data_IF_420450715505
#
_entry.id   IF_420450715505
#
_cell.length_a   1.000
_cell.length_b   1.000
_cell.length_c   1.000
_cell.angle_alpha   90.00
_cell.angle_beta   90.00
_cell.angle_gamma   90.00
#
_symmetry.space_group_name_H-M   'P 1'
#
loop_
_entity.id
_entity.type
_entity.pdbx_description
1 polymer ?
#
# COMPACT_ATOMS: atom_id res chain seq x y z
N UNK A 1 41.36 13.85 -24.11
CA UNK A 1 40.15 12.81 -23.69
C UNK A 1 40.43 12.48 -22.27
N UNK A 2 39.58 13.09 -21.96
CA UNK A 2 38.94 12.30 -20.40
C UNK A 2 38.50 11.38 -20.06
N UNK A 3 38.22 10.48 -19.84
CA UNK A 3 37.35 9.05 -19.75
C UNK A 3 37.23 9.54 -18.04
N UNK A 4 35.79 9.80 -18.16
CA UNK A 4 34.76 9.90 -17.21
C UNK A 4 34.73 8.45 -16.38
N UNK A 5 34.86 8.18 -15.72
CA UNK A 5 34.70 6.65 -15.20
C UNK A 5 32.86 6.49 -14.48
N UNK A 6 32.17 5.74 -14.92
CA UNK A 6 30.89 5.91 -14.91
C UNK A 6 30.54 5.20 -13.55
N UNK A 7 31.08 4.99 -12.60
CA UNK A 7 30.90 4.15 -11.19
C UNK A 7 31.20 4.93 -10.00
N UNK A 8 30.52 5.86 -9.74
CA UNK A 8 30.71 6.51 -8.59
C UNK A 8 28.66 6.43 -8.11
N UNK A 9 28.29 4.95 -7.75
CA UNK A 9 27.06 4.89 -6.96
C UNK A 9 27.15 6.22 -5.78
N UNK A 10 26.23 7.13 -5.59
CA UNK A 10 25.89 7.89 -4.70
C UNK A 10 25.93 7.30 -3.33
N UNK A 11 26.23 7.65 -2.57
CA UNK A 11 26.98 6.92 -1.05
C UNK A 11 25.23 6.88 -0.53
N UNK A 12 25.29 5.62 -0.27
CA UNK A 12 23.67 4.94 0.43
C UNK A 12 24.01 6.04 1.91
N UNK A 13 22.23 6.25 1.74
CA UNK A 13 21.35 7.29 2.38
C UNK A 13 21.01 6.96 4.15
N UNK A 14 22.20 6.37 4.81
CA UNK A 14 21.86 5.79 5.82
C UNK A 14 21.42 7.22 7.14
N UNK A 15 19.80 6.64 7.37
CA UNK A 15 18.81 7.13 8.12
C UNK A 15 19.55 8.02 9.29
N UNK A 16 19.87 8.29 9.69
CA UNK A 16 20.53 9.27 10.79
C UNK A 16 18.57 9.42 12.13
N UNK A 17 18.70 8.46 12.57
CA UNK A 17 17.64 8.28 13.61
C UNK A 17 17.59 9.51 14.93
N UNK A 18 18.70 10.08 15.09
CA UNK A 18 18.98 11.16 16.25
C UNK A 18 19.05 12.51 15.60
N UNK A 19 18.42 12.84 14.38
CA UNK A 19 18.48 13.96 14.05
C UNK A 19 17.00 14.70 14.30
N UNK A 20 17.24 15.73 15.35
CA UNK A 20 16.06 16.54 15.40
C UNK A 20 14.82 17.01 14.91
N UNK A 21 15.40 16.97 12.96
CA UNK A 21 14.88 17.10 12.16
C UNK A 21 13.58 16.40 11.65
N UNK A 22 13.86 15.09 12.50
CA UNK A 22 13.27 13.76 11.41
C UNK A 22 11.93 13.59 12.93
N UNK A 23 12.27 14.24 14.06
CA UNK A 23 11.37 14.57 15.31
C UNK A 23 9.74 14.79 14.49
N UNK A 24 9.01 13.75 14.90
CA UNK A 24 7.76 14.06 15.05
C UNK A 24 7.07 14.42 13.31
N UNK A 25 7.75 13.46 12.27
CA UNK A 25 7.60 13.41 11.08
C UNK A 25 6.32 12.21 11.23
N UNK A 26 5.38 12.89 10.56
CA UNK A 26 4.27 11.75 10.31
C UNK A 26 3.65 11.40 8.19
N UNK A 27 3.65 10.15 8.36
CA UNK A 27 3.48 9.81 6.87
C UNK A 27 1.80 9.71 6.62
N UNK A 28 0.76 9.90 6.11
CA UNK A 28 -0.72 9.84 5.95
C UNK A 28 -0.60 9.26 4.22
N UNK A 29 -0.91 7.86 4.02
CA UNK A 29 -1.01 6.94 3.09
C UNK A 29 -2.63 6.87 2.72
N UNK A 30 -3.55 7.54 1.67
CA UNK A 30 -4.81 7.42 1.11
C UNK A 30 -4.18 6.39 0.05
N UNK A 31 -5.08 4.77 0.68
CA UNK A 31 -5.03 3.68 -0.27
C UNK A 31 -6.41 3.82 -0.78
N UNK A 32 -6.42 4.38 -1.93
CA UNK A 32 -7.72 4.03 -2.70
C UNK A 32 -7.99 3.02 -3.60
N UNK A 33 -7.33 1.86 -4.05
CA UNK A 33 -7.19 0.56 -4.77
C UNK A 33 -7.16 -0.12 -4.62
N UNK A 34 -7.96 -0.82 -4.73
CA UNK A 34 -8.31 -2.64 -4.56
C UNK A 34 -7.18 -3.67 -5.36
N UNK A 35 -6.47 -3.19 -6.55
CA UNK A 35 -5.49 -4.08 -7.36
C UNK A 35 -4.29 -4.40 -6.95
N UNK A 36 -3.96 -5.86 -6.64
CA UNK A 36 -2.90 -6.42 -6.61
C UNK A 36 -1.53 -5.32 -6.41
N UNK A 37 -2.00 -4.81 -8.18
CA UNK A 37 -0.12 -3.63 -8.19
C UNK A 37 -0.58 -2.23 -7.69
N UNK A 38 -1.25 -2.14 -7.69
CA UNK A 38 -1.71 -0.68 -6.62
C UNK A 38 -1.56 -0.62 -5.41
N UNK A 39 -1.60 -1.91 -4.30
CA UNK A 39 -1.75 -2.30 -2.91
C UNK A 39 -0.79 -2.14 -2.57
N UNK A 40 0.57 -2.36 -3.07
CA UNK A 40 2.06 -2.60 -3.31
C UNK A 40 2.79 -1.45 -2.90
N UNK A 41 2.30 -0.41 -3.63
CA UNK A 41 3.08 1.04 -3.22
C UNK A 41 2.80 1.69 -2.21
N UNK A 42 1.43 1.29 -1.43
CA UNK A 42 1.35 1.99 -0.26
C UNK A 42 2.03 1.11 0.80
N UNK A 43 1.93 0.46 0.80
CA UNK A 43 2.20 -0.64 1.99
C UNK A 43 3.96 -0.57 1.82
N UNK A 44 4.53 -0.66 0.67
CA UNK A 44 6.23 -0.59 0.65
C UNK A 44 6.30 0.78 1.04
N UNK A 45 6.00 2.06 0.91
CA UNK A 45 6.16 3.29 1.18
C UNK A 45 5.72 3.50 2.89
N UNK A 46 4.58 2.52 3.42
CA UNK A 46 4.66 2.50 4.99
C UNK A 46 5.48 2.00 5.77
N UNK A 47 6.03 0.54 5.64
CA UNK A 47 6.96 -0.07 5.79
C UNK A 47 8.86 0.46 5.85
N UNK A 48 8.60 1.39 4.54
CA UNK A 48 9.77 2.41 4.73
C UNK A 48 9.94 3.35 5.67
N UNK A 49 9.03 4.08 5.37
CA UNK A 49 8.68 4.84 6.92
C UNK A 49 8.74 4.77 7.91
N UNK A 50 8.00 3.51 8.47
CA UNK A 50 8.36 3.04 9.93
C UNK A 50 9.73 2.50 10.18
N UNK A 51 10.79 1.63 9.18
CA UNK A 51 11.65 1.56 9.07
C UNK A 51 12.61 2.82 9.52
N UNK A 52 12.03 3.90 9.29
CA UNK A 52 12.56 5.35 9.72
C UNK A 52 12.49 5.83 10.78
N UNK A 53 11.32 5.35 11.16
CA UNK A 53 10.71 5.59 12.62
C UNK A 53 10.26 7.04 12.19
N UNK A 54 9.28 6.83 11.54
CA UNK A 54 8.42 8.14 11.04
C UNK A 54 7.03 7.40 11.25
N UNK A 55 5.93 7.85 11.78
CA UNK A 55 4.47 7.88 12.45
C UNK A 55 3.40 7.59 11.00
N UNK A 56 3.56 6.54 10.83
CA UNK A 56 2.46 6.11 9.26
C UNK A 56 1.10 5.98 10.37
N UNK A 57 0.49 6.19 9.16
CA UNK A 57 -1.09 6.07 9.29
C UNK A 57 -1.65 5.84 7.46
N UNK A 58 -2.35 4.91 7.78
CA UNK A 58 -2.71 3.87 6.29
C UNK A 58 -4.30 3.86 6.25
N UNK A 59 -5.07 5.00 5.10
CA UNK A 59 -6.30 5.55 5.49
C UNK A 59 -7.50 4.46 4.05
N UNK A 60 -7.95 3.05 4.20
CA UNK A 60 -8.48 2.72 2.99
C UNK A 60 -9.73 3.20 2.86
N UNK A 61 -9.87 3.49 1.69
CA UNK A 61 -11.31 4.27 1.23
C UNK A 61 -11.39 3.22 -0.49
N UNK A 62 -12.43 3.63 -1.01
CA UNK A 62 -13.16 3.00 -2.25
C UNK A 62 -12.65 1.57 -2.25
N UNK A 63 -12.15 1.06 -3.38
CA UNK A 63 -11.71 -0.08 -3.69
C UNK A 63 -10.81 -0.57 -2.78
N UNK A 64 -9.32 0.30 -2.45
CA UNK A 64 -8.58 0.16 -1.40
C UNK A 64 -8.56 -0.75 -0.37
N UNK A 65 -10.20 -0.72 0.54
CA UNK A 65 -10.93 -1.71 1.57
C UNK A 65 -11.05 -2.93 0.70
N UNK A 66 -10.56 -3.31 -0.34
CA UNK A 66 -10.32 -4.59 -0.31
C UNK A 66 -9.11 -5.41 0.49
N UNK A 67 -8.25 -4.57 1.10
CA UNK A 67 -6.68 -4.71 1.12
C UNK A 67 -6.90 -4.98 2.45
N UNK A 68 -8.43 -4.70 3.19
CA UNK A 68 -8.54 -4.90 4.76
C UNK A 68 -10.30 -5.75 5.24
N UNK A 69 -10.64 -6.13 4.02
CA UNK A 69 -11.61 -7.11 3.67
C UNK A 69 -11.35 -8.59 4.35
N UNK A 70 -11.72 -8.86 5.01
CA UNK A 70 -11.69 -10.62 5.62
C UNK A 70 -11.64 -11.42 4.32
N UNK A 71 -12.62 -11.01 3.63
CA UNK A 71 -13.18 -11.94 2.31
C UNK A 71 -12.65 -11.99 0.91
N UNK A 72 -11.64 -10.76 0.98
CA UNK A 72 -11.14 -10.48 -0.66
C UNK A 72 -9.48 -9.99 -0.57
N UNK A 73 -9.05 -9.73 1.04
CA UNK A 73 -7.89 -9.32 0.99
C UNK A 73 -6.61 -10.41 0.73
N UNK A 74 -6.88 -11.74 0.78
CA UNK A 74 -6.00 -12.90 0.31
C UNK A 74 -6.26 -13.22 -1.40
N UNK A 75 -7.17 -12.27 -1.75
CA UNK A 75 -7.40 -12.58 -3.33
C UNK A 75 -7.32 -11.73 -4.25
N UNK A 76 -6.75 -10.51 -4.01
CA UNK A 76 -6.64 -9.42 -4.80
C UNK A 76 -6.09 -9.59 -6.04
N UNK A 77 -6.75 -9.28 -7.08
CA UNK A 77 -6.78 -9.57 -8.12
C UNK A 77 -5.71 -8.37 -9.26
N UNK A 78 -4.64 -8.85 -10.31
CA UNK A 78 -4.26 -8.20 -11.01
C UNK A 78 -4.88 -8.00 -12.38
N UNK A 79 -5.30 -6.71 -13.43
CA UNK A 79 -5.70 -6.84 -14.31
C UNK A 79 -4.71 -6.04 -15.30
N UNK A 80 -4.56 -6.71 -16.73
CA UNK A 80 -3.80 -6.14 -17.57
C UNK A 80 -4.50 -5.24 -18.25
N UNK A 81 -5.58 -4.80 -17.89
CA UNK A 81 -6.19 -3.63 -18.72
C UNK A 81 -5.43 -2.26 -18.17
N UNK A 82 -5.21 -1.25 -19.18
CA UNK A 82 -4.64 -0.04 -18.60
C UNK A 82 -3.12 0.36 -19.08
N UNK A 83 -2.54 -0.66 -19.18
CA UNK A 83 -1.06 -1.15 -18.97
C UNK A 83 -0.99 -0.85 -21.09
N UNK A 84 -0.59 0.23 -21.57
CA UNK A 84 0.04 0.16 -23.04
C UNK A 84 1.28 -0.56 -23.23
N UNK A 85 1.90 -0.81 -21.98
CA UNK A 85 3.14 -1.27 -22.03
C UNK A 85 2.93 -3.13 -22.22
N UNK A 86 1.96 -3.65 -22.22
CA UNK A 86 1.64 -5.21 -22.42
C UNK A 86 1.07 -5.51 -23.68
N UNK A 87 1.01 -4.65 -24.54
CA UNK A 87 0.66 -4.43 -25.52
C UNK A 87 -0.73 -5.77 -26.34
N UNK A 88 -1.60 -6.05 -25.17
CA UNK A 88 -2.34 -6.83 -25.32
C UNK A 88 -4.05 -5.90 -25.73
N UNK A 89 -4.37 -6.51 -26.61
CA UNK A 89 -6.19 -6.00 -27.13
C UNK A 89 -6.67 -5.67 -25.62
N UNK A 90 -7.32 -4.89 -25.50
CA UNK A 90 -8.27 -4.15 -23.95
C UNK A 90 -9.55 -5.16 -24.09
N UNK A 91 -10.19 -5.66 -25.01
CA UNK A 91 -11.09 -6.40 -25.23
C UNK A 91 -10.79 -7.68 -24.21
N UNK A 92 -9.79 -7.87 -24.49
CA UNK A 92 -9.22 -9.95 -24.04
C UNK A 92 -8.35 -9.72 -22.78
N UNK A 93 -8.11 -8.46 -22.44
CA UNK A 93 -7.43 -8.65 -20.91
C UNK A 93 -8.49 -8.71 -19.29
N UNK A 94 -9.69 -8.63 -20.07
CA UNK A 94 -10.72 -8.65 -19.20
C UNK A 94 -11.49 -10.01 -18.79
N UNK A 95 -10.64 -10.94 -19.63
CA UNK A 95 -11.03 -11.94 -19.83
C UNK A 95 -10.85 -12.83 -18.11
N UNK A 96 -11.68 -13.61 -17.52
CA UNK A 96 -11.84 -14.20 -15.93
C UNK A 96 -10.23 -14.91 -16.28
N UNK A 97 -9.90 -15.77 -16.91
CA UNK A 97 -8.13 -16.58 -16.93
C UNK A 97 -7.19 -15.72 -17.19
N UNK A 98 -7.36 -15.10 -18.51
CA UNK A 98 -6.22 -13.37 -18.13
C UNK A 98 -5.44 -13.00 -17.09
N UNK A 99 -7.20 -12.48 -16.62
CA UNK A 99 -6.90 -12.03 -15.18
C UNK A 99 -6.39 -12.74 -13.99
N UNK A 100 -6.75 -14.20 -13.93
CA UNK A 100 -6.17 -15.35 -13.15
C UNK A 100 -4.81 -15.72 -13.49
N UNK A 101 -4.06 -15.52 -14.62
CA UNK A 101 -3.20 -16.04 -15.48
C UNK A 101 -2.24 -14.73 -15.02
N UNK A 102 -2.20 -13.40 -15.11
CA UNK A 102 -2.29 -12.65 -14.86
C UNK A 102 -1.53 -12.05 -13.34
N UNK A 103 -2.67 -12.38 -12.45
CA UNK A 103 -2.14 -12.36 -10.83
C UNK A 103 -1.68 -12.80 -10.90
N UNK A 104 -1.71 -14.43 -10.71
CA UNK A 104 -0.47 -15.73 -10.54
C UNK A 104 0.86 -14.90 -11.09
N UNK A 105 1.21 -14.83 -11.93
CA UNK A 105 2.28 -14.20 -12.37
C UNK A 105 3.17 -13.02 -11.54
N UNK A 106 2.16 -12.14 -11.19
CA UNK A 106 2.53 -11.20 -10.52
C UNK A 106 2.65 -12.05 -8.93
N UNK A 107 1.87 -12.24 -8.66
CA UNK A 107 2.05 -12.81 -6.84
C UNK A 107 3.38 -13.45 -7.19
N UNK A 108 3.54 -14.52 -8.31
CA UNK A 108 5.24 -15.35 -8.76
C UNK A 108 6.24 -14.41 -8.22
N UNK A 109 6.28 -13.09 -9.22
CA UNK A 109 7.33 -11.93 -9.08
C UNK A 109 7.60 -11.14 -8.04
N UNK A 110 6.56 -11.50 -7.39
CA UNK A 110 6.43 -10.64 -5.96
C UNK A 110 7.04 -11.52 -4.71
N UNK A 111 7.04 -12.40 -4.45
CA UNK A 111 6.94 -13.26 -3.93
C UNK A 111 9.10 -13.95 -4.06
N UNK A 112 9.32 -14.39 -5.27
CA UNK A 112 10.50 -14.19 -6.21
C UNK A 112 11.70 -13.10 -5.39
N UNK A 113 11.27 -11.89 -5.26
CA UNK A 113 11.54 -10.36 -5.15
C UNK A 113 11.48 -10.38 -3.08
N UNK A 114 11.13 -11.55 -2.56
CA UNK A 114 10.54 -11.31 -0.78
C UNK A 114 9.78 -10.36 -0.63
N UNK A 115 8.93 -10.13 -0.90
CA UNK A 115 8.20 -8.89 -0.63
C UNK A 115 6.89 -9.94 -0.17
N UNK A 116 6.42 -9.97 1.18
CA UNK A 116 5.21 -10.88 1.38
C UNK A 116 3.84 -10.96 0.63
N UNK A 117 2.82 -11.34 1.23
CA UNK A 117 1.44 -10.79 0.70
C UNK A 117 0.86 -10.01 1.44
N UNK A 118 -0.47 -9.26 0.80
CA UNK A 118 -0.77 -7.83 1.53
C UNK A 118 -1.04 -8.41 3.11
N UNK A 119 -1.94 -9.64 3.38
CA UNK A 119 -2.27 -9.89 4.75
C UNK A 119 -0.71 -9.65 5.75
N UNK A 120 0.02 -10.43 5.36
CA UNK A 120 1.46 -10.15 6.37
C UNK A 120 1.87 -9.11 6.09
N UNK A 121 1.92 -8.73 4.52
CA UNK A 121 2.39 -7.12 4.60
C UNK A 121 2.10 -6.26 5.96
N UNK A 122 0.95 -5.98 5.73
CA UNK A 122 -0.39 -5.31 6.80
C UNK A 122 0.00 -5.87 8.83
N UNK A 123 0.17 -6.99 8.65
CA UNK A 123 0.99 -7.28 9.88
C UNK A 123 2.04 -6.81 10.01
N UNK A 124 3.19 -6.88 9.31
CA UNK A 124 4.65 -6.61 9.47
C UNK A 124 4.45 -4.95 9.75
N UNK A 125 3.46 -4.04 8.98
CA UNK A 125 3.42 -2.73 9.23
C UNK A 125 2.63 -2.65 10.62
N UNK A 126 1.85 -2.98 10.94
CA UNK A 126 1.29 -3.06 12.58
C UNK A 126 2.29 -3.21 13.56
N UNK A 127 2.62 -4.43 13.32
CA UNK A 127 3.67 -4.84 14.44
C UNK A 127 5.24 -3.56 14.43
N UNK A 128 5.37 -3.07 13.58
CA UNK A 128 6.08 -1.90 13.39
C UNK A 128 5.66 -0.66 13.81
N UNK A 129 4.51 -0.34 14.01
CA UNK A 129 3.84 0.40 15.09
C UNK A 129 2.73 1.27 13.86
N UNK A 130 2.88 0.70 12.78
CA UNK A 130 1.88 1.34 11.80
C UNK A 130 0.15 1.49 12.03
N UNK A 131 -0.38 2.66 11.63
CA UNK A 131 -2.16 2.75 12.45
C UNK A 131 -3.04 2.45 10.92
N UNK A 132 -3.00 1.62 10.97
CA UNK A 132 -4.70 1.59 9.71
C UNK A 132 -6.27 1.31 10.51
N UNK A 133 -6.69 2.27 9.32
CA UNK A 133 -7.95 2.83 9.06
C UNK A 133 -9.07 3.21 8.50
N UNK A 134 -10.13 2.51 8.29
CA UNK A 134 -11.05 2.05 7.36
C UNK A 134 -12.27 3.49 7.26
N UNK A 135 -12.56 3.59 5.71
CA UNK A 135 -13.11 4.80 5.97
C UNK A 135 -14.72 4.39 6.16
N UNK A 136 -14.65 5.34 6.72
CA UNK A 136 -16.80 5.30 7.44
C UNK A 136 -17.70 5.34 5.88
N UNK A 137 -17.45 6.30 4.83
CA UNK A 137 -18.48 6.55 3.65
C UNK A 137 -17.97 5.00 3.01
N UNK A 138 -17.12 4.27 2.98
CA UNK A 138 -17.10 3.34 2.23
C UNK A 138 -17.25 1.83 2.59
N UNK A 139 -17.04 1.86 4.22
CA UNK A 139 -17.85 0.99 4.88
C UNK A 139 -19.35 0.91 4.69
N UNK A 140 -20.02 2.30 4.81
CA UNK A 140 -21.58 2.13 4.72
C UNK A 140 -21.81 2.04 3.50
N UNK A 141 -21.13 2.43 2.23
CA UNK A 141 -21.72 1.64 0.62
C UNK A 141 -21.12 0.18 0.58
N UNK A 142 -20.67 -0.49 1.23
CA UNK A 142 -20.54 -1.90 1.42
C UNK A 142 -21.57 -2.49 2.41
N UNK A 143 -21.82 -2.02 3.61
CA UNK A 143 -22.86 -2.25 3.95
C UNK A 143 -21.95 -3.35 5.02
N UNK A 144 -20.61 -2.87 5.51
CA UNK A 144 -19.35 -3.69 5.53
C UNK A 144 -19.38 -3.08 7.96
N UNK A 145 -18.96 -4.06 8.54
CA UNK A 145 -19.00 -3.23 9.93
C UNK A 145 -17.45 -3.81 10.44
N UNK A 146 -16.76 -3.43 11.25
CA UNK A 146 -15.61 -3.98 12.16
C UNK A 146 -15.29 -5.31 11.87
N UNK A 147 -16.28 -6.31 11.71
CA UNK A 147 -16.29 -7.57 11.87
C UNK A 147 -15.91 -8.16 10.58
N UNK A 148 -16.03 -7.54 9.66
CA UNK A 148 -16.02 -7.88 8.28
C UNK A 148 -14.46 -6.92 7.73
N UNK A 149 -13.38 -6.25 8.54
CA UNK A 149 -12.15 -5.62 8.50
C UNK A 149 -11.46 -6.62 9.49
N UNK A 150 -10.09 -6.70 8.78
CA UNK A 150 -8.65 -7.39 9.44
C UNK A 150 -8.75 -6.61 10.92
N UNK A 151 -8.56 -7.93 11.13
CA UNK A 151 -8.41 -7.91 13.16
C UNK A 151 -7.77 -6.34 13.44
N UNK A 152 -6.67 -6.27 13.09
CA UNK A 152 -5.76 -4.85 13.49
C UNK A 152 -5.93 -3.62 13.14
N UNK A 153 -7.05 -3.26 12.24
CA UNK A 153 -8.03 -2.15 11.92
C UNK A 153 -8.37 -1.33 12.87
N UNK A 154 -7.68 -0.20 13.12
CA UNK A 154 -8.25 0.09 14.59
C UNK A 154 -9.77 0.83 14.70
N UNK A 155 -10.30 0.97 13.90
CA UNK A 155 -11.67 1.73 13.67
C UNK A 155 -11.86 2.39 11.97
N UNK A 156 -13.34 2.15 11.79
CA UNK A 156 -14.03 2.58 11.36
C UNK A 156 -14.23 4.37 11.47
N UNK A 157 -13.80 5.29 10.87
CA UNK A 157 -13.81 6.61 10.84
C UNK A 157 -13.66 7.44 9.68
N UNK A 158 -14.26 8.44 9.90
CA UNK A 158 -14.45 9.49 8.83
C UNK A 158 -13.24 9.99 8.56
N UNK A 159 -13.49 11.07 6.92
CA UNK A 159 -12.11 11.63 6.47
C UNK A 159 -11.93 13.18 7.20
N UNK A 160 -12.91 13.60 8.40
CA UNK A 160 -12.41 14.56 9.41
C UNK A 160 -11.92 13.93 10.38
N UNK A 161 -12.10 13.34 10.91
CA UNK A 161 -11.55 12.57 11.82
C UNK A 161 -9.84 11.54 11.24
N UNK A 162 -9.62 11.51 10.30
CA UNK A 162 -8.36 10.99 9.68
C UNK A 162 -7.55 12.22 9.90
N UNK A 163 -8.21 13.03 8.95
CA UNK A 163 -7.08 14.37 8.65
C UNK A 163 -6.45 15.10 10.32
N UNK A 164 -7.64 15.17 11.17
CA UNK A 164 -7.08 15.65 12.44
C UNK A 164 -6.47 14.83 13.19
N UNK A 165 -6.23 13.14 13.18
CA UNK A 165 -5.54 12.24 13.83
C UNK A 165 -4.18 12.36 13.01
N UNK A 166 -3.83 12.61 11.71
CA UNK A 166 -3.07 12.77 10.68
C UNK A 166 -2.40 14.43 10.91
N UNK A 167 -3.00 15.48 11.38
CA UNK A 167 -2.23 16.86 11.82
C UNK A 167 -0.46 16.58 11.51
N UNK A 168 -0.53 17.67 10.90
CA UNK A 168 0.86 18.14 10.19
C UNK A 168 1.57 16.62 9.59
N UNK A 169 0.95 15.48 9.04
CA UNK A 169 1.61 14.38 7.98
C UNK A 169 1.41 15.29 6.74
N UNK A 170 3.07 14.40 6.25
CA UNK A 170 3.14 14.27 4.70
C UNK A 170 1.90 13.05 4.49
N UNK A 171 0.89 13.61 3.18
CA UNK A 171 -0.43 13.23 2.51
C UNK A 171 0.29 12.82 1.82
N UNK A 172 0.02 11.35 1.14
CA UNK A 172 0.36 10.44 -0.26
C UNK A 172 -1.51 10.14 -0.48
N UNK A 173 -1.52 10.02 -1.68
CA UNK A 173 -2.73 9.65 -2.32
C UNK A 173 -2.23 8.58 -3.73
N UNK A 174 -2.68 7.14 -2.89
CA UNK A 174 -2.58 6.29 -4.05
C UNK A 174 -3.89 5.28 -4.47
#
# INVERSE_FOLDING_TARGET
MTTTSPDALAPAVVPNFDDPATEGRKLAIICSKGTLDMAYPGLVLANAALGEGIETHLFFTFWGFEMINKKTMNDLQFTLLGNPATHMPQGLGGLPWMTAMATSKLKKSIAEVGVPEIPEFLEQIVASGGHLWACRMSADMNHLTEDDLYDQVEGIISASDFIEKTEGAQLLFI
#
